data_IF_953867558100
#
_entry.id   IF_953867558100
#
_cell.length_a   1.000
_cell.length_b   1.000
_cell.length_c   1.000
_cell.angle_alpha   90.00
_cell.angle_beta   90.00
_cell.angle_gamma   90.00
#
_symmetry.space_group_name_H-M   'P 1'
#
loop_
_entity.id
_entity.type
_entity.pdbx_description
1 polymer ?
#
# COMPACT_ATOMS: atom_id res chain seq x y z
N UNK A 1 61.54 -20.16 -38.01
CA UNK A 1 59.85 -20.69 -37.96
C UNK A 1 59.32 -21.04 -37.74
N UNK A 2 60.35 -22.40 -36.87
CA UNK A 2 59.26 -22.78 -35.78
C UNK A 2 58.61 -22.24 -34.48
N UNK A 3 59.49 -20.99 -34.37
CA UNK A 3 58.70 -20.10 -32.98
C UNK A 3 57.74 -19.83 -33.29
N UNK A 4 57.19 -19.35 -34.67
CA UNK A 4 55.87 -18.63 -35.38
C UNK A 4 54.95 -19.69 -35.35
N UNK A 5 55.30 -20.91 -35.88
CA UNK A 5 53.88 -22.12 -35.45
C UNK A 5 53.81 -22.31 -34.36
N UNK A 6 54.71 -22.41 -33.12
CA UNK A 6 54.15 -22.41 -31.75
C UNK A 6 53.43 -21.62 -30.87
N UNK A 7 53.66 -20.15 -31.26
CA UNK A 7 53.04 -19.12 -30.96
C UNK A 7 51.58 -19.06 -31.52
N UNK A 8 51.61 -19.72 -32.62
CA UNK A 8 50.27 -19.60 -34.11
C UNK A 8 49.05 -20.65 -33.17
N UNK A 9 49.87 -21.92 -32.93
CA UNK A 9 49.24 -22.87 -32.13
C UNK A 9 48.90 -22.61 -30.77
N UNK A 10 49.97 -21.72 -30.24
CA UNK A 10 49.23 -21.66 -28.67
C UNK A 10 48.01 -20.76 -28.81
N UNK A 11 47.89 -19.39 -29.41
CA UNK A 11 46.90 -18.47 -29.92
C UNK A 11 45.25 -19.51 -30.00
N UNK A 12 45.74 -20.61 -31.34
CA UNK A 12 44.52 -21.26 -31.67
C UNK A 12 44.17 -21.98 -30.58
N UNK A 13 45.13 -22.53 -29.50
CA UNK A 13 44.40 -23.35 -28.40
C UNK A 13 43.69 -22.54 -27.51
N UNK A 14 43.92 -21.04 -27.21
CA UNK A 14 43.56 -20.38 -26.10
C UNK A 14 42.20 -19.91 -26.62
N UNK A 15 42.31 -19.46 -28.53
CA UNK A 15 40.84 -19.53 -28.97
C UNK A 15 39.30 -20.30 -28.36
N UNK A 16 40.48 -21.56 -28.96
CA UNK A 16 39.26 -22.52 -28.87
C UNK A 16 38.77 -22.81 -27.46
N UNK A 17 39.73 -22.59 -26.39
CA UNK A 17 39.74 -22.54 -24.38
C UNK A 17 38.30 -21.80 -24.35
N UNK A 18 38.84 -20.45 -24.91
CA UNK A 18 38.04 -19.04 -24.39
C UNK A 18 36.99 -19.31 -25.14
N UNK A 19 36.68 -19.63 -26.86
CA UNK A 19 35.10 -19.20 -27.06
C UNK A 19 34.45 -20.75 -26.21
N UNK A 20 34.39 -21.82 -26.22
CA UNK A 20 34.44 -22.97 -25.45
C UNK A 20 33.44 -22.73 -24.41
N UNK A 21 34.88 -22.16 -23.30
CA UNK A 21 34.26 -21.65 -21.88
C UNK A 21 33.32 -20.82 -21.72
N UNK A 22 33.31 -19.51 -22.56
CA UNK A 22 31.94 -18.46 -22.32
C UNK A 22 31.31 -18.72 -23.32
N UNK A 23 31.11 -19.66 -24.16
CA UNK A 23 30.02 -20.53 -24.76
C UNK A 23 29.10 -20.90 -23.55
N UNK A 24 29.46 -21.93 -22.94
CA UNK A 24 29.03 -22.73 -22.05
C UNK A 24 28.56 -21.82 -20.90
N UNK A 25 29.41 -21.01 -20.39
CA UNK A 25 28.91 -20.03 -19.47
C UNK A 25 28.01 -19.10 -19.57
N UNK A 26 27.94 -18.98 -20.81
CA UNK A 26 26.81 -18.18 -21.14
C UNK A 26 25.79 -18.71 -21.32
N UNK A 27 25.84 -20.11 -22.21
CA UNK A 27 24.62 -20.53 -22.62
C UNK A 27 23.27 -21.31 -20.99
N UNK A 28 24.38 -21.28 -19.62
CA UNK A 28 24.07 -21.43 -18.22
C UNK A 28 23.19 -20.04 -17.93
N UNK A 29 23.56 -19.13 -18.06
CA UNK A 29 23.61 -17.64 -17.43
C UNK A 29 22.18 -17.52 -18.40
N UNK A 30 22.25 -17.78 -20.03
CA UNK A 30 20.56 -17.58 -20.77
C UNK A 30 20.05 -18.74 -19.96
N UNK A 31 20.02 -19.81 -19.37
CA UNK A 31 18.78 -20.36 -18.39
C UNK A 31 18.38 -20.53 -17.00
N UNK A 32 19.39 -18.84 -16.65
CA UNK A 32 19.16 -18.60 -15.30
C UNK A 32 19.96 -19.48 -14.44
N UNK A 33 20.94 -20.21 -14.97
CA UNK A 33 22.04 -20.45 -13.78
C UNK A 33 23.24 -20.37 -13.85
N UNK A 34 23.75 -19.51 -12.74
CA UNK A 34 24.85 -18.71 -12.80
C UNK A 34 26.23 -18.96 -12.31
N UNK A 35 26.24 -20.68 -12.14
CA UNK A 35 27.13 -21.32 -11.06
C UNK A 35 28.26 -21.47 -11.85
N UNK A 36 27.97 -21.70 -13.19
CA UNK A 36 29.03 -21.89 -14.31
C UNK A 36 30.15 -20.62 -14.88
N UNK A 37 31.32 -20.79 -14.42
CA UNK A 37 32.23 -19.54 -14.74
C UNK A 37 33.35 -20.13 -15.59
N UNK A 38 33.61 -18.98 -16.64
CA UNK A 38 34.76 -19.32 -17.42
C UNK A 38 36.34 -19.60 -16.34
N UNK A 39 36.89 -20.21 -17.33
CA UNK A 39 38.48 -20.87 -16.37
C UNK A 39 39.70 -19.58 -16.97
N UNK A 40 39.87 -18.85 -16.36
CA UNK A 40 40.85 -17.57 -16.78
C UNK A 40 41.78 -18.42 -16.56
N UNK A 41 42.64 -19.60 -16.38
CA UNK A 41 44.01 -20.38 -15.75
C UNK A 41 44.03 -20.43 -17.56
N UNK A 42 45.53 -20.03 -17.92
CA UNK A 42 46.19 -20.25 -19.70
C UNK A 42 45.71 -19.22 -20.31
N UNK A 43 44.92 -18.34 -19.67
CA UNK A 43 44.57 -16.99 -21.19
C UNK A 43 45.62 -16.32 -20.11
N UNK A 44 45.70 -15.73 -21.68
CA UNK A 44 46.59 -14.21 -21.58
C UNK A 44 46.00 -13.00 -22.18
N UNK A 45 46.49 -11.76 -21.51
CA UNK A 45 45.64 -10.58 -22.11
C UNK A 45 44.48 -10.35 -22.43
N UNK A 46 44.06 -9.90 -23.28
CA UNK A 46 42.67 -9.93 -24.02
C UNK A 46 41.70 -10.87 -23.45
N UNK A 47 42.15 -12.02 -23.69
CA UNK A 47 41.20 -13.27 -23.08
C UNK A 47 41.00 -13.23 -21.98
N UNK A 48 42.07 -13.08 -21.04
CA UNK A 48 41.65 -13.44 -19.67
C UNK A 48 40.53 -12.26 -18.99
N UNK A 49 41.04 -10.93 -19.92
CA UNK A 49 40.24 -9.72 -19.41
C UNK A 49 38.73 -9.93 -20.01
N UNK A 50 38.64 -10.48 -21.16
CA UNK A 50 37.16 -11.01 -21.26
C UNK A 50 36.87 -12.40 -20.45
N UNK A 51 37.27 -12.95 -20.11
CA UNK A 51 36.72 -14.12 -19.60
C UNK A 51 36.40 -13.83 -17.78
N UNK A 52 37.15 -12.87 -17.25
CA UNK A 52 37.07 -11.96 -15.88
C UNK A 52 36.06 -11.64 -15.85
N UNK A 53 35.67 -10.55 -17.26
CA UNK A 53 34.40 -9.80 -17.24
C UNK A 53 33.24 -10.43 -17.40
N UNK A 54 33.01 -11.54 -18.06
CA UNK A 54 32.03 -12.35 -18.72
C UNK A 54 31.81 -13.04 -17.08
N UNK A 55 32.67 -13.43 -16.39
CA UNK A 55 32.12 -13.92 -14.51
C UNK A 55 31.94 -12.57 -14.12
N UNK A 56 32.43 -11.71 -13.80
CA UNK A 56 31.76 -10.49 -13.51
C UNK A 56 30.03 -9.97 -13.71
N UNK A 57 29.88 -10.23 -14.99
CA UNK A 57 28.81 -9.95 -15.63
C UNK A 57 27.59 -11.10 -15.29
N UNK A 58 27.93 -12.34 -14.87
CA UNK A 58 27.40 -13.77 -14.32
C UNK A 58 27.04 -13.71 -13.52
N UNK A 59 28.24 -13.20 -12.15
CA UNK A 59 28.29 -13.29 -11.20
C UNK A 59 26.93 -11.66 -10.62
N UNK A 60 26.75 -10.73 -11.49
CA UNK A 60 25.67 -9.63 -11.29
C UNK A 60 24.86 -9.71 -11.53
N UNK A 61 24.66 -10.85 -12.93
CA UNK A 61 23.14 -11.40 -12.96
C UNK A 61 22.46 -12.45 -12.30
N UNK A 62 23.75 -13.14 -11.21
CA UNK A 62 22.74 -13.93 -10.47
C UNK A 62 22.05 -13.19 -9.18
N UNK A 63 23.13 -12.09 -8.71
CA UNK A 63 22.72 -11.05 -8.05
C UNK A 63 21.13 -10.22 -8.33
N UNK A 64 21.39 -9.78 -9.26
CA UNK A 64 20.38 -9.34 -9.76
C UNK A 64 18.77 -10.27 -9.67
N UNK A 65 19.24 -11.83 -10.17
CA UNK A 65 17.98 -11.99 -10.40
C UNK A 65 17.34 -12.69 -9.39
N UNK A 66 18.10 -12.91 -7.86
CA UNK A 66 18.08 -12.57 -7.14
C UNK A 66 17.20 -11.66 -5.97
N UNK A 67 18.01 -10.62 -6.41
CA UNK A 67 16.89 -9.35 -6.00
C UNK A 67 15.61 -9.41 -6.74
N UNK A 68 15.07 -9.73 -8.08
CA UNK A 68 13.96 -9.24 -8.91
C UNK A 68 13.31 -10.40 -8.04
N UNK A 69 14.06 -11.72 -7.89
CA UNK A 69 12.67 -12.70 -7.27
C UNK A 69 12.34 -12.28 -5.46
N UNK A 70 13.10 -11.31 -4.98
CA UNK A 70 12.92 -10.94 -3.50
C UNK A 70 11.96 -9.54 -3.52
N UNK A 71 12.46 -9.14 -4.44
CA UNK A 71 11.22 -7.72 -4.71
C UNK A 71 9.81 -8.31 -5.10
N UNK A 72 9.91 -9.27 -6.03
CA UNK A 72 8.25 -9.63 -6.57
C UNK A 72 8.02 -10.12 -5.48
N UNK A 73 7.98 -11.23 -4.26
CA UNK A 73 7.92 -11.91 -3.08
C UNK A 73 7.34 -10.66 -2.17
N UNK A 74 8.02 -9.39 -1.98
CA UNK A 74 7.50 -8.38 -1.17
C UNK A 74 6.46 -7.63 -2.07
N UNK A 75 6.32 -7.55 -3.72
CA UNK A 75 4.81 -6.96 -4.15
C UNK A 75 3.79 -7.49 -3.73
N UNK A 76 3.97 -8.73 -3.63
CA UNK A 76 2.84 -9.61 -3.53
C UNK A 76 2.64 -9.38 -2.12
N UNK A 77 3.77 -9.77 -1.32
CA UNK A 77 2.79 -9.05 -0.01
C UNK A 77 1.95 -8.08 0.17
N UNK A 78 2.81 -6.87 -0.32
CA UNK A 78 2.21 -5.79 -0.17
C UNK A 78 0.53 -5.54 -1.54
N UNK A 79 0.43 -6.20 -2.12
CA UNK A 79 -0.62 -6.30 -2.66
C UNK A 79 -1.89 -6.76 -1.87
N UNK A 80 -1.32 -7.87 -0.79
CA UNK A 80 -2.45 -8.13 -0.18
C UNK A 80 -2.26 -7.44 1.38
N UNK A 81 -1.77 -6.96 1.85
CA UNK A 81 -1.50 -6.02 2.81
C UNK A 81 -2.50 -4.63 2.53
N UNK A 82 -2.63 -4.33 1.21
CA UNK A 82 -3.31 -3.15 0.78
C UNK A 82 -4.68 -3.37 0.43
N UNK A 83 -5.22 -4.73 -0.19
CA UNK A 83 -6.06 -5.51 -0.02
C UNK A 83 -6.89 -5.81 1.53
N UNK A 84 -6.14 -6.11 2.77
CA UNK A 84 -6.47 -5.91 3.94
C UNK A 84 -7.13 -4.40 4.20
N UNK A 85 -5.90 -3.42 4.31
CA UNK A 85 -6.33 -2.31 4.57
C UNK A 85 -7.77 -1.52 3.45
N UNK A 86 -7.47 -2.12 2.41
CA UNK A 86 -9.02 -1.77 1.64
C UNK A 86 -10.44 -1.83 2.89
N UNK A 87 -10.27 -3.21 3.08
CA UNK A 87 -11.47 -4.29 3.98
C UNK A 87 -11.80 -3.55 4.93
N UNK A 88 -10.71 -2.79 5.72
CA UNK A 88 -10.92 -1.78 6.92
C UNK A 88 -11.16 -0.49 7.33
N UNK A 89 -10.63 0.18 5.73
CA UNK A 89 -11.56 1.24 5.26
C UNK A 89 -13.03 1.64 5.01
N UNK A 90 -13.26 0.49 4.52
CA UNK A 90 -14.80 -0.06 3.85
C UNK A 90 -15.83 -0.31 4.97
N UNK A 91 -14.96 -0.97 6.36
CA UNK A 91 -15.99 -1.13 7.75
C UNK A 91 -15.53 0.09 8.33
N UNK A 92 -14.61 1.24 8.44
CA UNK A 92 -14.45 1.85 8.94
C UNK A 92 -15.73 3.20 7.97
N UNK A 93 -16.17 3.20 6.82
CA UNK A 93 -16.48 4.04 6.38
C UNK A 93 -18.38 3.47 7.12
N UNK A 94 -18.65 1.98 6.85
CA UNK A 94 -20.04 1.69 7.22
C UNK A 94 -20.20 1.50 8.48
N UNK A 95 -19.43 1.61 9.41
CA UNK A 95 -19.62 2.44 10.71
C UNK A 95 -19.46 3.89 10.82
N UNK A 96 -19.11 4.42 10.59
CA UNK A 96 -19.01 6.36 10.88
C UNK A 96 -20.36 6.47 9.90
N UNK A 97 -21.02 6.09 8.72
CA UNK A 97 -21.94 6.27 8.03
C UNK A 97 -23.46 5.60 9.01
N UNK A 98 -22.92 4.63 10.04
CA UNK A 98 -24.30 4.14 11.17
C UNK A 98 -24.17 5.09 12.34
N UNK A 99 -23.00 5.80 12.61
CA UNK A 99 -22.90 6.88 13.87
C UNK A 99 -23.41 8.00 12.76
N UNK A 100 -23.68 8.20 12.18
CA UNK A 100 -23.93 9.76 11.57
C UNK A 100 -25.50 9.50 11.08
N UNK A 101 -26.46 7.96 11.26
CA UNK A 101 -27.58 7.42 11.66
C UNK A 101 -28.19 7.73 12.77
N UNK A 102 -27.22 7.40 13.83
CA UNK A 102 -27.77 7.29 15.38
C UNK A 102 -27.64 9.10 15.54
N UNK A 103 -26.78 9.41 15.19
CA UNK A 103 -26.42 10.77 15.97
C UNK A 103 -27.85 11.57 15.08
N UNK A 104 -28.23 11.69 13.90
CA UNK A 104 -29.36 12.32 13.09
C UNK A 104 -30.91 12.02 14.09
N UNK A 105 -30.89 10.99 14.37
CA UNK A 105 -31.97 10.53 15.28
C UNK A 105 -31.94 11.34 16.73
N UNK A 106 -31.01 11.26 17.01
CA UNK A 106 -30.44 11.63 18.71
C UNK A 106 -30.79 12.94 18.63
N UNK A 107 -30.52 13.77 17.58
CA UNK A 107 -30.48 15.67 16.89
C UNK A 107 -32.09 15.38 17.00
N UNK A 108 -33.01 15.15 16.46
CA UNK A 108 -34.47 15.02 16.39
C UNK A 108 -34.80 14.95 17.56
N UNK A 109 -34.36 13.85 18.45
CA UNK A 109 -35.12 13.65 19.49
C UNK A 109 -34.73 14.67 20.29
N UNK A 110 -33.58 15.15 20.29
CA UNK A 110 -33.16 16.45 21.43
C UNK A 110 -33.95 17.92 20.78
N UNK A 111 -34.64 17.79 19.25
CA UNK A 111 -35.06 19.18 19.01
C UNK A 111 -36.39 18.90 19.71
N UNK A 112 -37.28 17.77 19.84
CA UNK A 112 -38.54 17.48 20.14
C UNK A 112 -38.84 17.45 21.62
N UNK A 113 -37.30 17.36 22.20
CA UNK A 113 -37.53 17.43 23.78
C UNK A 113 -37.46 18.65 24.32
N UNK A 114 -37.04 19.38 23.39
CA UNK A 114 -36.46 21.38 23.38
C UNK A 114 -38.13 21.81 23.23
N UNK A 115 -38.88 20.87 22.45
CA UNK A 115 -40.25 21.74 21.81
C UNK A 115 -41.29 21.27 23.07
N UNK A 116 -40.89 20.21 23.87
CA UNK A 116 -42.26 19.67 24.69
C UNK A 116 -41.38 20.47 26.14
N UNK A 117 -40.35 20.72 26.59
CA UNK A 117 -39.49 21.43 27.18
C UNK A 117 -40.13 22.96 27.58
N UNK A 118 -40.14 23.83 25.79
CA UNK A 118 -40.74 24.87 25.59
C UNK A 118 -42.34 24.71 26.08
N UNK A 119 -43.12 23.87 25.50
CA UNK A 119 -45.00 24.01 25.98
C UNK A 119 -44.63 24.04 27.67
N UNK A 120 -43.86 23.36 28.26
CA UNK A 120 -43.94 23.00 29.91
C UNK A 120 -43.64 24.36 30.03
N UNK A 121 -42.67 25.03 30.10
CA UNK A 121 -42.11 26.37 30.27
C UNK A 121 -43.78 27.35 30.10
N UNK A 122 -44.11 27.15 28.74
CA UNK A 122 -45.34 28.09 28.61
C UNK A 122 -46.86 28.04 29.50
N UNK A 123 -46.92 26.37 29.67
CA UNK A 123 -47.92 26.03 30.62
C UNK A 123 -47.98 26.21 32.45
N UNK A 124 -46.29 26.18 32.51
CA UNK A 124 -46.36 26.65 34.06
C UNK A 124 -46.05 27.73 34.02
N UNK A 125 -45.98 29.11 33.33
CA UNK A 125 -45.94 30.46 33.68
C UNK A 125 -47.48 30.84 33.58
N UNK A 126 -48.57 30.04 32.66
CA UNK A 126 -49.89 29.93 32.63
C UNK A 126 -50.78 29.46 34.45
N UNK A 127 -50.44 28.45 34.70
CA UNK A 127 -50.41 28.73 36.30
C UNK A 127 -50.12 29.46 37.53
N UNK A 128 -49.21 30.42 36.84
CA UNK A 128 -48.63 31.23 37.82
C UNK A 128 -47.87 30.58 39.34
N UNK A 129 -48.11 31.68 40.24
CA UNK A 129 -46.89 30.38 41.26
C UNK A 129 -47.21 29.28 41.90
N UNK A 130 -48.13 28.74 41.15
CA UNK A 130 -48.65 26.99 41.32
C UNK A 130 -47.36 26.09 40.37
N UNK A 131 -47.06 27.08 39.28
CA UNK A 131 -46.26 26.47 38.53
C UNK A 131 -44.57 26.84 38.27
N UNK A 132 -44.71 27.61 39.36
CA UNK A 132 -42.83 27.76 39.50
C UNK A 132 -41.42 26.36 39.95
N UNK A 133 -42.16 25.37 40.48
CA UNK A 133 -41.26 24.21 40.42
C UNK A 133 -40.80 23.61 38.71
N UNK A 134 -42.28 23.99 38.29
CA UNK A 134 -42.34 22.95 37.45
C UNK A 134 -41.61 23.73 35.97
N UNK A 135 -41.51 25.15 36.25
CA UNK A 135 -41.07 26.05 35.38
C UNK A 135 -39.20 25.99 35.64
N UNK A 136 -38.58 25.43 36.82
CA UNK A 136 -37.29 25.92 36.69
C UNK A 136 -36.81 24.24 36.24
N UNK A 137 -37.62 23.01 36.38
CA UNK A 137 -37.43 21.62 35.63
C UNK A 137 -37.67 21.84 34.13
N UNK A 138 -38.25 22.36 33.72
CA UNK A 138 -38.94 22.56 32.08
C UNK A 138 -37.51 23.71 31.75
N UNK A 139 -36.99 24.25 31.86
CA UNK A 139 -36.25 25.22 31.80
C UNK A 139 -34.25 24.54 31.62
N UNK A 140 -34.29 23.04 33.16
CA UNK A 140 -33.19 22.48 32.93
C UNK A 140 -33.56 21.83 31.26
N UNK A 141 -34.55 21.18 31.79
CA UNK A 141 -34.67 20.34 30.25
C UNK A 141 -34.54 20.76 29.21
N UNK A 142 -34.84 21.54 28.66
CA UNK A 142 -34.81 22.57 27.63
C UNK A 142 -33.34 23.12 27.36
N UNK A 143 -32.22 23.67 28.45
CA UNK A 143 -31.16 23.51 28.08
C UNK A 143 -30.34 22.20 28.08
N UNK A 144 -30.66 21.12 28.55
CA UNK A 144 -29.89 19.90 28.60
C UNK A 144 -30.58 19.44 27.13
N UNK A 145 -31.43 19.61 26.76
CA UNK A 145 -32.22 19.21 25.09
C UNK A 145 -30.95 20.41 24.13
N UNK A 146 -30.86 21.44 24.35
CA UNK A 146 -29.90 22.41 23.18
C UNK A 146 -28.54 21.97 23.26
N UNK A 147 -27.87 21.57 24.79
CA UNK A 147 -26.79 20.68 24.71
C UNK A 147 -26.41 19.32 24.05
N UNK A 148 -27.41 18.33 24.11
CA UNK A 148 -27.99 17.42 23.06
C UNK A 148 -27.58 17.84 22.00
N UNK A 149 -28.50 18.67 21.16
CA UNK A 149 -28.68 19.13 20.23
C UNK A 149 -26.87 19.45 19.56
N UNK A 150 -26.29 20.70 19.89
CA UNK A 150 -24.73 21.11 19.72
C UNK A 150 -23.47 19.55 19.61
N UNK A 151 -24.20 19.03 20.56
CA UNK A 151 -23.42 17.82 20.62
C UNK A 151 -23.38 16.92 19.52
N UNK A 152 -24.39 16.77 19.17
CA UNK A 152 -24.94 15.73 18.04
C UNK A 152 -24.31 16.49 16.69
N UNK A 153 -24.35 17.61 16.16
CA UNK A 153 -24.07 18.57 15.42
C UNK A 153 -22.41 18.79 15.16
N UNK A 154 -21.96 18.28 16.62
CA UNK A 154 -20.31 18.29 16.33
C UNK A 154 -19.75 17.00 16.07
N UNK A 155 -20.48 15.87 16.01
CA UNK A 155 -20.63 14.55 16.34
C UNK A 155 -20.54 14.16 14.65
N UNK A 156 -21.84 14.62 14.07
CA UNK A 156 -22.18 14.94 12.52
C UNK A 156 -20.79 15.73 11.87
N UNK A 157 -20.67 16.39 12.45
CA UNK A 157 -18.91 17.13 11.53
C UNK A 157 -17.89 15.95 11.48
N UNK A 158 -17.58 15.83 12.63
CA UNK A 158 -16.46 14.65 12.96
C UNK A 158 -17.10 13.31 11.68
N UNK A 159 -18.14 13.11 11.88
CA UNK A 159 -18.52 11.38 11.30
C UNK A 159 -18.34 12.04 9.41
N UNK A 160 -18.60 13.05 9.24
CA UNK A 160 -18.08 13.55 8.03
C UNK A 160 -16.61 13.79 7.96
N UNK A 161 -15.98 14.37 8.70
CA UNK A 161 -14.46 13.91 8.51
C UNK A 161 -14.11 12.49 8.26
N UNK A 162 -14.41 11.52 8.86
CA UNK A 162 -13.98 10.07 8.70
C UNK A 162 -14.44 9.57 7.52
N UNK A 163 -15.71 9.90 7.12
CA UNK A 163 -16.01 9.79 5.76
C UNK A 163 -15.00 10.10 4.23
N UNK A 164 -14.66 11.38 5.02
CA UNK A 164 -14.02 11.65 3.85
C UNK A 164 -12.37 11.26 4.00
N UNK A 165 -11.79 11.14 4.86
CA UNK A 165 -10.45 10.32 5.06
C UNK A 165 -9.97 8.97 4.90
N UNK A 166 -11.64 7.89 4.82
CA UNK A 166 -11.82 7.26 4.44
C UNK A 166 -11.67 6.70 3.04
N UNK A 167 -12.48 7.80 1.90
CA UNK A 167 -12.77 7.85 0.97
C UNK A 167 -11.40 7.95 0.25
N UNK A 168 -10.69 9.18 0.98
CA UNK A 168 -9.25 9.21 0.07
C UNK A 168 -8.33 8.53 0.58
N UNK A 169 -8.36 7.30 1.28
CA UNK A 169 -7.77 6.24 1.48
C UNK A 169 -8.32 5.10 0.81
N UNK A 170 -9.25 5.07 0.31
CA UNK A 170 -9.62 4.17 -0.60
C UNK A 170 -9.58 4.52 -1.89
N UNK A 171 -9.33 5.56 -2.35
CA UNK A 171 -8.55 6.27 -3.80
C UNK A 171 -7.09 5.76 -3.79
N UNK A 172 -6.62 6.31 -2.65
CA UNK A 172 -5.08 6.10 -2.61
C UNK A 172 -4.50 4.66 -2.25
N UNK A 173 -5.58 3.60 -2.00
CA UNK A 173 -5.02 2.40 -1.63
C UNK A 173 -5.35 1.78 -3.36
N UNK A 174 -6.12 2.17 -4.28
CA UNK A 174 -7.21 1.49 -5.30
C UNK A 174 -5.97 1.92 -6.61
N UNK A 175 -5.62 3.52 -6.17
CA UNK A 175 -4.03 4.10 -7.31
C UNK A 175 -3.12 3.16 -7.14
N UNK A 176 -2.61 2.39 -6.06
CA UNK A 176 -1.71 1.71 -5.41
C UNK A 176 -1.28 0.46 -6.08
N UNK A 177 -3.28 -0.64 -5.69
CA UNK A 177 -3.38 -1.44 -6.70
C UNK A 177 -3.49 -1.69 -7.99
N UNK A 178 -3.56 -0.63 -8.67
CA UNK A 178 -3.39 -0.24 -10.30
C UNK A 178 -1.98 -0.18 -10.34
N UNK A 179 -1.34 0.29 -9.63
CA UNK A 179 0.58 0.15 -10.49
C UNK A 179 0.88 -0.94 -9.94
N UNK A 180 0.69 -1.84 -8.90
CA UNK A 180 1.02 -2.87 -8.61
C UNK A 180 0.62 -3.67 -10.06
N UNK A 181 -0.42 -3.81 -10.34
CA UNK A 181 -1.47 -4.70 -11.16
C UNK A 181 -0.59 -4.65 -12.85
N UNK A 182 -0.67 -2.97 -13.03
CA UNK A 182 0.38 -3.00 -14.18
C UNK A 182 1.97 -3.49 -14.71
N UNK A 183 2.32 -3.39 -13.34
CA UNK A 183 3.92 -4.09 -13.60
C UNK A 183 3.75 -5.17 -13.81
N UNK A 184 2.52 -6.36 -13.52
CA UNK A 184 2.67 -7.77 -14.02
C UNK A 184 2.66 -7.67 -15.66
N UNK A 185 1.14 -7.01 -16.16
CA UNK A 185 1.26 -7.01 -17.55
C UNK A 185 2.37 -6.11 -18.28
N UNK A 186 2.94 -5.38 -18.04
CA UNK A 186 4.09 -5.54 -18.56
C UNK A 186 5.46 -6.24 -18.49
N UNK A 187 5.29 -7.07 -17.83
CA UNK A 187 6.09 -8.71 -17.67
C UNK A 187 5.54 -9.77 -18.42
N UNK A 188 4.50 -10.09 -18.37
CA UNK A 188 3.88 -10.86 -19.27
C UNK A 188 4.31 -11.03 -20.66
N UNK A 189 4.35 -9.32 -21.26
CA UNK A 189 4.64 -9.20 -22.68
C UNK A 189 6.15 -8.89 -22.78
N UNK A 190 7.45 -9.46 -22.08
CA UNK A 190 8.48 -8.96 -22.21
C UNK A 190 9.45 -10.28 -22.04
#
# INVERSE_FOLDING_TARGET
>A
MGELLHAMNHLLDMTDAFVREATAALEHASRGEFYRRVLPEGMLGSFRQAAESINAATQQMDVKTRDLSAAEARRLQLADDFGQTRKTVETLAAASKQIGGFSKVIHSIASQTNLLALNATIESARVGEAGRGFAVVAGEVKRLARQTSDATAQIESQVRSIQAASKQTSDAVEKVCRTLSSQDNARVAA
#
